data_IF_701095538433
#
_entry.id   IF_701095538433
#
_cell.length_a   1.000
_cell.length_b   1.000
_cell.length_c   1.000
_cell.angle_alpha   90.00
_cell.angle_beta   90.00
_cell.angle_gamma   90.00
#
_symmetry.space_group_name_H-M   'P 1'
#
loop_
_entity.id
_entity.type
_entity.pdbx_description
1 polymer ?
#
# COMPACT_ATOMS: atom_id res chain seq x y z
N UNK A 1 16.87 -7.62 -6.94
CA UNK A 1 17.25 -6.32 -7.58
C UNK A 1 18.47 -6.98 -8.35
N UNK A 2 19.12 -7.48 -8.09
CA UNK A 2 20.16 -7.57 -9.62
C UNK A 2 19.78 -8.68 -10.71
N UNK A 3 19.11 -9.54 -9.82
CA UNK A 3 17.89 -10.51 -10.97
C UNK A 3 17.35 -10.00 -11.63
N UNK A 4 16.50 -8.77 -11.34
CA UNK A 4 15.27 -8.02 -11.90
C UNK A 4 14.22 -8.86 -11.67
N UNK A 5 14.03 -9.27 -10.45
CA UNK A 5 12.90 -10.19 -10.05
C UNK A 5 11.88 -9.23 -9.15
N UNK A 6 12.60 -8.72 -8.93
CA UNK A 6 11.32 -7.26 -8.27
C UNK A 6 11.28 -6.02 -8.96
N UNK A 7 10.35 -5.35 -8.90
CA UNK A 7 9.84 -4.16 -9.73
C UNK A 7 9.59 -3.03 -8.58
N UNK A 8 9.30 -3.53 -7.21
CA UNK A 8 9.49 -2.54 -6.07
C UNK A 8 10.12 -3.00 -4.71
N UNK A 9 10.73 -1.90 -4.07
CA UNK A 9 11.40 -2.57 -2.90
C UNK A 9 10.38 -1.47 -1.55
N UNK A 10 10.02 -1.60 -0.67
CA UNK A 10 9.57 -1.31 0.47
C UNK A 10 10.77 -1.33 1.31
N UNK A 11 10.82 -0.09 1.91
CA UNK A 11 11.40 0.22 3.47
C UNK A 11 10.44 -0.18 4.65
N UNK A 12 10.56 -0.74 5.39
CA UNK A 12 9.56 -0.89 6.75
C UNK A 12 10.59 -1.73 7.66
N UNK A 13 10.32 -0.40 8.61
CA UNK A 13 10.99 -0.86 10.02
C UNK A 13 9.42 -0.28 10.98
N UNK A 14 9.48 -2.03 11.79
CA UNK A 14 8.49 -2.83 12.75
C UNK A 14 9.42 -2.58 13.92
N UNK A 15 10.25 -1.92 14.26
CA UNK A 15 10.76 -1.81 16.18
C UNK A 15 10.08 -0.70 16.23
N UNK A 16 9.86 -1.20 17.80
CA UNK A 16 8.97 -0.70 18.91
C UNK A 16 9.52 0.81 18.74
N UNK A 17 8.35 1.64 19.52
CA UNK A 17 8.72 3.33 19.42
C UNK A 17 8.46 4.57 18.21
N UNK A 18 7.96 3.20 16.87
CA UNK A 18 7.75 3.90 15.52
C UNK A 18 6.83 3.35 14.84
N UNK A 19 6.37 4.18 13.62
CA UNK A 19 5.27 3.49 12.81
C UNK A 19 4.17 2.96 13.33
N UNK A 20 4.12 1.75 13.39
CA UNK A 20 2.39 0.91 13.91
C UNK A 20 2.74 1.05 15.20
N UNK A 21 3.70 0.33 15.27
CA UNK A 21 4.48 -0.11 17.22
C UNK A 21 4.77 1.42 17.73
N UNK A 22 4.42 2.07 18.57
CA UNK A 22 4.43 3.21 19.69
C UNK A 22 5.12 3.12 20.42
N UNK A 23 4.99 1.52 21.00
CA UNK A 23 6.10 1.48 22.20
C UNK A 23 5.85 -0.13 22.25
N UNK A 24 7.07 -0.28 23.52
CA UNK A 24 7.47 -1.89 23.80
C UNK A 24 6.06 -2.76 24.06
N UNK A 25 5.61 -2.10 24.48
CA UNK A 25 4.01 -3.10 24.81
C UNK A 25 2.88 -3.34 24.12
N UNK A 26 2.79 -2.47 22.78
CA UNK A 26 1.77 -2.69 21.75
C UNK A 26 2.29 -3.82 20.85
N UNK A 27 3.77 -3.53 20.96
CA UNK A 27 4.58 -4.65 20.43
C UNK A 27 4.60 -5.97 20.89
N UNK A 28 4.84 -5.46 22.06
CA UNK A 28 4.10 -7.19 22.72
C UNK A 28 3.13 -7.64 22.56
N UNK A 29 2.16 -7.08 22.66
CA UNK A 29 0.41 -7.44 22.81
C UNK A 29 0.54 -7.53 21.55
N UNK A 30 1.09 -7.12 20.22
CA UNK A 30 0.28 -7.77 18.67
C UNK A 30 0.98 -9.44 18.68
N UNK A 31 2.62 -9.35 19.30
CA UNK A 31 2.97 -10.51 18.78
C UNK A 31 2.66 -11.50 19.51
N UNK A 32 1.97 -11.76 20.88
CA UNK A 32 1.21 -12.69 21.93
C UNK A 32 -0.26 -12.86 21.24
N UNK A 33 -0.63 -11.76 20.74
CA UNK A 33 -2.12 -11.97 20.24
C UNK A 33 -1.87 -12.74 19.12
N UNK A 34 -1.41 -12.38 17.79
CA UNK A 34 -1.03 -12.33 16.55
C UNK A 34 -0.67 -14.29 16.37
N UNK A 35 0.82 -14.67 16.94
CA UNK A 35 1.55 -15.55 16.65
C UNK A 35 2.12 -16.44 17.95
N UNK A 36 0.87 -15.81 18.92
CA UNK A 36 1.02 -16.48 20.25
C UNK A 36 2.53 -16.86 20.93
N UNK A 37 2.62 -15.53 21.07
CA UNK A 37 4.87 -15.82 21.50
C UNK A 37 4.62 -15.59 22.94
N UNK A 38 5.88 -16.33 23.74
CA UNK A 38 5.74 -15.82 25.22
C UNK A 38 6.84 -15.62 25.38
N UNK A 39 6.57 -14.91 27.08
CA UNK A 39 7.84 -13.86 27.17
C UNK A 39 8.93 -13.82 26.51
N UNK A 40 9.25 -15.18 26.61
CA UNK A 40 10.98 -15.60 27.22
C UNK A 40 11.36 -15.25 25.29
N UNK A 41 10.62 -15.30 23.97
CA UNK A 41 10.86 -15.16 22.79
C UNK A 41 10.80 -13.77 22.73
N UNK A 42 9.86 -13.32 23.00
CA UNK A 42 9.55 -11.76 23.20
C UNK A 42 10.67 -10.69 23.45
N UNK A 43 11.31 -11.81 24.20
CA UNK A 43 12.35 -10.47 24.84
C UNK A 43 13.82 -10.54 24.07
N UNK A 44 13.87 -12.04 23.47
CA UNK A 44 14.93 -12.43 22.50
C UNK A 44 14.71 -12.18 21.26
N UNK A 45 13.42 -11.60 20.39
CA UNK A 45 13.33 -10.94 19.36
C UNK A 45 12.93 -9.38 19.71
N UNK A 46 13.21 -8.63 20.81
CA UNK A 46 13.55 -7.29 21.22
C UNK A 46 14.46 -6.79 21.37
N UNK A 47 15.45 -8.06 21.80
CA UNK A 47 17.04 -7.99 21.88
C UNK A 47 17.80 -7.88 20.23
N UNK A 48 17.58 -8.74 19.86
CA UNK A 48 17.57 -9.09 18.13
C UNK A 48 17.36 -7.33 17.42
N UNK A 49 16.02 -6.92 17.69
CA UNK A 49 15.40 -5.92 17.14
C UNK A 49 16.50 -4.56 17.15
N UNK A 50 17.07 -4.44 18.28
CA UNK A 50 17.57 -3.62 19.22
C UNK A 50 19.59 -3.99 18.34
N UNK A 51 19.93 -4.71 18.89
CA UNK A 51 21.08 -4.92 17.89
C UNK A 51 20.94 -4.70 16.19
N UNK A 52 19.69 -5.43 15.49
CA UNK A 52 20.17 -5.06 14.45
C UNK A 52 19.59 -3.69 13.74
N UNK A 53 19.36 -2.37 14.70
CA UNK A 53 19.36 -1.16 14.32
C UNK A 53 20.79 -0.45 14.08
N UNK A 54 21.56 -0.88 14.65
CA UNK A 54 23.04 -0.56 14.00
C UNK A 54 23.32 -0.70 12.57
N UNK A 55 23.24 0.17 11.98
CA UNK A 55 23.37 0.40 10.62
C UNK A 55 22.52 0.10 9.83
N UNK A 56 21.37 0.72 10.10
CA UNK A 56 19.96 0.30 9.14
C UNK A 56 20.43 1.45 7.86
N UNK A 57 20.83 2.38 8.52
CA UNK A 57 20.93 3.77 7.52
C UNK A 57 21.59 3.41 6.54
N UNK A 58 22.92 2.79 6.79
CA UNK A 58 24.08 1.94 5.99
C UNK A 58 23.51 1.22 4.72
N UNK A 59 22.38 0.46 5.41
CA UNK A 59 21.57 -1.10 4.73
C UNK A 59 20.84 -0.34 3.52
N UNK A 60 20.42 0.59 4.06
CA UNK A 60 19.16 1.36 3.50
C UNK A 60 19.68 1.87 2.12
N UNK A 61 20.79 3.14 1.98
CA UNK A 61 21.42 3.43 1.34
C UNK A 61 21.84 2.79 0.32
N UNK A 62 22.60 1.47 0.95
CA UNK A 62 23.13 0.48 0.22
C UNK A 62 22.00 0.03 -1.21
N UNK A 63 20.79 -0.10 -0.66
CA UNK A 63 19.66 -0.59 -1.17
C UNK A 63 19.00 0.34 -1.91
N UNK A 64 19.15 1.52 -1.79
CA UNK A 64 18.54 2.45 -2.50
C UNK A 64 19.41 3.21 -3.43
N UNK A 65 20.89 3.00 -3.25
CA UNK A 65 21.80 3.09 -4.62
C UNK A 65 21.44 1.71 -5.59
N UNK A 66 21.31 0.62 -5.31
CA UNK A 66 21.24 -0.58 -5.99
C UNK A 66 19.53 -0.45 -6.58
N UNK A 67 18.47 -0.14 -6.29
CA UNK A 67 17.23 -0.08 -6.71
C UNK A 67 17.50 0.82 -7.54
N UNK A 68 17.48 2.32 -7.41
CA UNK A 68 17.47 3.15 -8.50
C UNK A 68 18.68 2.71 -9.56
N UNK A 69 19.62 1.92 -9.33
CA UNK A 69 20.00 1.63 -10.59
C UNK A 69 19.68 0.47 -11.17
N UNK A 70 18.72 -0.28 -10.71
CA UNK A 70 18.12 -1.00 -11.65
C UNK A 70 16.45 -0.83 -12.13
N UNK A 71 16.46 0.64 -11.87
CA UNK A 71 14.88 1.30 -12.74
C UNK A 71 13.92 0.62 -11.27
N UNK A 72 14.08 0.50 -9.96
CA UNK A 72 13.14 -0.25 -9.17
C UNK A 72 12.42 0.93 -8.37
N UNK A 73 11.42 1.06 -8.61
CA UNK A 73 11.05 1.67 -7.08
C UNK A 73 11.01 1.55 -5.72
N UNK A 74 11.05 2.64 -5.25
CA UNK A 74 11.30 2.52 -3.52
C UNK A 74 9.90 2.91 -2.84
N UNK A 75 9.18 2.50 -2.31
CA UNK A 75 8.29 2.83 -1.45
C UNK A 75 8.88 2.98 0.29
N UNK A 76 8.49 3.30 1.06
CA UNK A 76 8.31 3.55 2.36
C UNK A 76 7.35 2.99 3.46
N UNK A 77 6.87 2.25 4.43
CA UNK A 77 6.23 1.88 5.54
C UNK A 77 6.20 2.50 6.72
N UNK A 78 4.39 2.89 7.10
CA UNK A 78 3.98 3.49 8.11
C UNK A 78 4.72 4.45 8.75
N UNK A 79 4.88 5.08 7.59
CA UNK A 79 5.51 6.52 7.56
C UNK A 79 4.49 7.40 8.78
N UNK A 80 4.88 7.81 10.09
CA UNK A 80 4.60 8.88 11.28
C UNK A 80 4.80 10.16 11.46
N UNK A 81 6.17 10.10 11.16
CA UNK A 81 6.66 11.87 11.32
C UNK A 81 7.11 12.66 9.89
N UNK A 82 7.18 13.53 9.85
CA UNK A 82 7.36 14.23 8.90
C UNK A 82 8.98 13.98 8.56
N UNK A 83 10.23 14.03 10.09
CA UNK A 83 11.25 13.54 9.48
C UNK A 83 11.59 12.44 8.97
N UNK A 84 10.61 11.11 9.31
CA UNK A 84 10.66 10.03 8.55
C UNK A 84 10.01 9.98 6.96
N UNK A 85 9.88 10.66 6.95
CA UNK A 85 9.04 10.55 5.36
C UNK A 85 10.31 11.38 4.55
N UNK A 86 11.02 12.98 5.15
CA UNK A 86 11.89 13.28 4.78
C UNK A 86 13.45 12.31 4.74
N UNK A 87 13.56 11.67 5.47
CA UNK A 87 14.59 10.57 5.74
C UNK A 87 14.39 9.70 4.35
N UNK A 88 13.11 8.78 4.27
CA UNK A 88 13.10 8.33 3.31
C UNK A 88 12.87 8.35 1.98
N UNK A 89 12.18 10.09 1.76
CA UNK A 89 12.51 10.94 -0.16
C UNK A 89 13.42 10.76 0.14
N UNK A 90 14.77 11.14 0.91
CA UNK A 90 16.04 11.87 0.37
C UNK A 90 16.78 10.21 -0.25
N UNK A 91 15.93 8.77 0.28
CA UNK A 91 16.55 8.17 -0.38
C UNK A 91 16.01 7.58 -1.32
N UNK A 92 15.00 8.17 -1.97
CA UNK A 92 15.15 8.58 -3.37
C UNK A 92 13.04 7.36 -3.29
N UNK A 93 12.06 7.30 -1.99
CA UNK A 93 11.24 6.95 -2.14
C UNK A 93 10.56 7.58 -2.78
N UNK A 94 9.47 7.18 -3.59
CA UNK A 94 8.27 7.70 -4.28
C UNK A 94 7.08 7.60 -4.24
N UNK A 95 6.66 6.43 -3.02
CA UNK A 95 5.40 5.75 -2.41
C UNK A 95 5.82 5.64 -1.02
N UNK A 96 4.99 6.04 -0.06
CA UNK A 96 4.61 6.68 1.01
C UNK A 96 3.46 5.23 1.41
N UNK A 97 3.59 4.11 1.73
CA UNK A 97 2.58 3.09 1.88
C UNK A 97 2.21 3.30 3.86
N UNK A 98 0.47 3.50 3.62
CA UNK A 98 0.08 3.24 4.95
C UNK A 98 0.24 4.24 5.99
N UNK A 99 0.60 5.65 5.20
CA UNK A 99 1.26 7.06 6.48
C UNK A 99 0.10 6.62 7.47
N UNK A 100 0.48 6.75 8.90
CA UNK A 100 -0.24 6.45 10.29
C UNK A 100 -1.19 7.76 10.45
N UNK A 101 -0.47 8.56 10.36
CA UNK A 101 -1.40 10.04 10.94
C UNK A 101 -1.76 10.82 9.29
N UNK A 102 -2.33 11.71 9.44
CA UNK A 102 -2.59 12.88 8.36
C UNK A 102 -1.11 13.53 8.11
N UNK A 103 -0.17 14.06 9.07
CA UNK A 103 0.45 15.13 8.93
C UNK A 103 1.34 14.03 8.18
N UNK A 104 1.84 12.92 8.24
CA UNK A 104 2.39 12.20 7.87
C UNK A 104 2.31 12.01 5.97
N UNK A 105 1.12 11.70 5.75
CA UNK A 105 0.52 11.47 4.43
C UNK A 105 0.78 12.67 3.78
N UNK A 106 0.24 14.06 4.28
CA UNK A 106 0.45 15.04 3.84
C UNK A 106 2.15 15.91 3.51
N UNK A 107 2.67 15.23 4.09
CA UNK A 107 4.27 15.54 3.90
C UNK A 107 4.73 14.56 3.31
N UNK A 108 3.97 13.63 2.67
CA UNK A 108 4.86 12.70 1.76
C UNK A 108 4.32 13.04 0.72
N UNK A 109 3.09 13.92 0.20
CA UNK A 109 2.84 13.93 -1.09
C UNK A 109 3.35 15.64 -1.43
N UNK A 110 3.60 16.47 -0.55
CA UNK A 110 4.64 17.82 -0.26
C UNK A 110 5.96 17.07 -1.04
N UNK A 111 6.20 16.15 -0.39
CA UNK A 111 7.85 15.21 -1.19
C UNK A 111 7.51 14.70 -2.52
N UNK A 112 6.16 14.87 -3.05
CA UNK A 112 6.27 14.33 -4.18
C UNK A 112 6.02 12.77 -4.40
N UNK A 113 6.05 12.13 -3.34
CA UNK A 113 5.34 10.62 -2.74
C UNK A 113 4.31 10.60 -2.91
N UNK A 114 3.42 9.51 -3.79
CA UNK A 114 2.14 8.64 -3.75
C UNK A 114 2.20 8.27 -2.52
N UNK A 115 0.88 8.49 -1.85
CA UNK A 115 0.17 7.90 -0.40
C UNK A 115 -0.31 6.87 -1.05
N UNK A 116 -0.31 5.63 -0.40
CA UNK A 116 -0.81 4.25 -1.07
C UNK A 116 -1.92 3.67 0.41
N UNK A 117 -3.17 3.06 0.42
CA UNK A 117 -3.68 2.52 1.32
C UNK A 117 -4.25 0.85 1.24
N UNK A 118 -4.08 0.49 1.85
CA UNK A 118 -5.71 -0.78 2.19
C UNK A 118 -7.02 -0.59 1.92
N UNK A 119 -7.43 -0.99 0.71
CA UNK A 119 -8.75 -0.73 0.39
C UNK A 119 -9.75 -1.41 0.90
N UNK A 120 -9.70 -2.90 1.38
CA UNK A 120 -10.12 -3.38 2.73
C UNK A 120 -10.73 -2.60 3.94
N UNK A 121 -9.68 -1.37 4.09
CA UNK A 121 -9.96 -0.73 5.21
C UNK A 121 -11.48 0.15 4.85
N UNK A 122 -11.31 0.61 4.07
CA UNK A 122 -12.39 1.46 3.19
C UNK A 122 -13.93 0.86 3.58
N UNK A 123 -14.25 -0.29 3.11
CA UNK A 123 -15.24 -1.31 3.55
C UNK A 123 -15.26 -1.43 5.37
N UNK A 124 -14.51 -1.45 5.62
CA UNK A 124 -14.12 -1.62 6.95
C UNK A 124 -14.63 -0.76 7.92
N UNK A 125 -14.42 0.80 7.10
CA UNK A 125 -14.90 1.76 8.56
C UNK A 125 -14.00 2.50 9.52
N UNK A 126 -13.04 1.17 9.46
CA UNK A 126 -11.74 1.68 10.51
C UNK A 126 -10.75 1.13 10.40
N UNK A 127 -9.57 1.73 11.35
CA UNK A 127 -8.58 1.38 10.93
C UNK A 127 -8.23 -0.05 11.91
N UNK A 128 -6.93 -0.81 12.24
CA UNK A 128 -6.95 -2.03 12.35
C UNK A 128 -6.16 -1.58 13.50
N UNK A 129 -4.93 -0.19 13.67
CA UNK A 129 -4.44 -0.13 14.86
C UNK A 129 -4.46 1.37 15.63
N UNK A 130 -5.38 1.77 15.28
CA UNK A 130 -6.01 2.98 15.33
C UNK A 130 -5.36 4.29 14.53
N UNK A 131 -4.62 3.54 13.65
CA UNK A 131 -3.77 4.64 12.50
C UNK A 131 -5.07 5.35 11.94
N UNK A 132 -4.94 6.34 11.15
CA UNK A 132 -5.15 7.23 10.06
C UNK A 132 -6.31 6.24 9.00
N UNK A 133 -7.28 6.18 9.18
CA UNK A 133 -8.71 5.39 8.39
C UNK A 133 -8.28 5.93 6.89
N UNK A 134 -8.47 4.34 5.99
CA UNK A 134 -7.96 4.67 4.34
C UNK A 134 -9.15 5.58 4.39
N UNK A 135 -10.55 5.92 4.75
CA UNK A 135 -11.54 6.69 4.04
C UNK A 135 -11.41 7.87 4.64
N UNK A 136 -11.20 8.17 5.82
CA UNK A 136 -10.65 9.52 5.99
C UNK A 136 -9.21 10.00 5.06
N UNK A 137 -8.37 9.38 4.29
CA UNK A 137 -7.46 9.93 3.75
C UNK A 137 -8.06 9.69 2.18
N UNK A 138 -9.14 9.41 1.44
CA UNK A 138 -9.78 9.78 0.46
C UNK A 138 -10.24 11.16 1.02
N UNK A 139 -11.33 11.18 1.95
CA UNK A 139 -12.16 12.59 2.15
C UNK A 139 -10.98 13.54 2.57
N UNK A 140 -10.12 13.33 2.89
CA UNK A 140 -9.34 14.82 3.41
C UNK A 140 -8.40 14.77 1.48
N UNK A 141 -7.99 14.39 0.94
CA UNK A 141 -8.07 14.17 -0.37
C UNK A 141 -6.27 13.93 0.21
N UNK A 142 -5.53 13.06 0.52
CA UNK A 142 -4.28 12.65 0.61
C UNK A 142 -4.20 11.11 0.34
N UNK A 143 -5.22 10.63 -0.61
CA UNK A 143 -5.13 9.36 -0.84
C UNK A 143 -4.57 9.28 -2.30
N UNK A 144 -3.59 8.96 -2.69
CA UNK A 144 -3.39 8.57 -4.29
C UNK A 144 -3.59 7.44 -5.14
N UNK A 145 -3.03 6.45 -4.01
CA UNK A 145 -3.28 4.95 -4.76
C UNK A 145 -4.40 4.24 -3.39
N UNK A 146 -4.94 2.81 -3.70
CA UNK A 146 -5.08 1.83 -2.87
C UNK A 146 -4.90 0.72 -3.56
N UNK A 147 -4.34 -0.52 -2.66
CA UNK A 147 -3.76 -1.59 -2.51
C UNK A 147 -4.55 -2.80 -2.25
N UNK A 148 -4.96 -4.20 -2.28
CA UNK A 148 -5.83 -4.86 -1.99
C UNK A 148 -4.89 -5.29 -0.63
N UNK A 149 -3.73 -5.12 0.18
CA UNK A 149 -3.09 -5.41 1.24
C UNK A 149 -3.71 -6.66 1.65
N UNK A 150 -4.21 -7.26 3.20
CA UNK A 150 -4.81 -8.53 3.28
C UNK A 150 -5.93 -8.82 2.50
N UNK A 151 -6.74 -8.42 1.95
CA UNK A 151 -7.22 -8.55 1.01
C UNK A 151 -7.68 -8.50 -0.12
N UNK A 152 -6.81 -9.30 -1.32
CA UNK A 152 -7.10 -8.60 -2.69
C UNK A 152 -8.72 -8.79 -3.44
N UNK A 153 -9.37 -9.32 -2.48
CA UNK A 153 -11.03 -9.50 -2.65
C UNK A 153 -11.51 -8.21 -3.31
N UNK A 154 -11.11 -7.36 -1.92
CA UNK A 154 -11.82 -6.22 -1.52
C UNK A 154 -11.80 -5.22 -2.20
N UNK A 155 -10.96 -4.92 -3.49
CA UNK A 155 -10.56 -4.29 -4.00
C UNK A 155 -11.14 -3.27 -4.54
N UNK A 156 -12.16 -4.15 -5.46
CA UNK A 156 -12.80 -3.42 -6.62
C UNK A 156 -14.39 -2.77 -5.81
N UNK A 157 -14.83 -4.13 -4.96
CA UNK A 157 -16.07 -3.77 -4.01
C UNK A 157 -15.65 -1.90 -3.41
N UNK A 158 -14.42 -2.25 -2.92
CA UNK A 158 -14.33 -0.88 -1.92
C UNK A 158 -14.46 0.18 -2.58
N UNK A 159 -13.60 0.71 -4.03
CA UNK A 159 -13.55 1.54 -4.62
C UNK A 159 -14.55 1.93 -5.34
N UNK A 160 -15.59 0.70 -6.11
CA UNK A 160 -16.93 0.79 -6.11
C UNK A 160 -17.66 1.90 -5.59
N UNK A 161 -17.26 1.26 -3.90
CA UNK A 161 -18.51 2.21 -3.06
C UNK A 161 -18.17 3.62 -2.91
N UNK A 162 -16.83 4.21 -2.87
CA UNK A 162 -16.24 5.55 -2.94
C UNK A 162 -17.18 6.40 -3.39
N UNK A 163 -17.85 6.16 -4.14
CA UNK A 163 -18.66 7.63 -5.09
C UNK A 163 -19.85 7.62 -3.42
N UNK A 164 -20.26 6.71 -3.47
CA UNK A 164 -21.45 7.23 -2.25
C UNK A 164 -20.81 7.36 -1.01
N UNK A 165 -19.53 6.84 -0.25
CA UNK A 165 -18.84 6.64 1.00
C UNK A 165 -18.45 8.29 1.27
N UNK A 166 -17.41 8.42 0.20
CA UNK A 166 -16.75 9.81 -0.19
C UNK A 166 -16.81 11.05 -0.99
N UNK A 167 -18.52 10.74 -2.08
CA UNK A 167 -18.97 12.07 -2.62
C UNK A 167 -17.94 12.11 -3.91
N UNK A 168 -16.87 11.11 -4.11
CA UNK A 168 -16.02 11.36 -5.10
C UNK A 168 -15.99 10.81 -6.23
N UNK A 169 -16.18 11.37 -7.33
CA UNK A 169 -16.25 10.84 -8.93
C UNK A 169 -16.09 8.97 -9.43
N UNK A 170 -17.01 8.31 -10.07
CA UNK A 170 -16.43 6.73 -10.42
C UNK A 170 -14.82 7.32 -10.86
N UNK A 171 -14.68 7.88 -11.67
CA UNK A 171 -13.80 7.43 -12.56
C UNK A 171 -12.36 7.92 -11.79
N UNK A 172 -12.26 9.14 -10.57
CA UNK A 172 -11.46 9.27 -9.77
C UNK A 172 -10.95 7.83 -8.41
N UNK A 173 -12.34 7.36 -8.33
CA UNK A 173 -12.32 6.17 -7.26
C UNK A 173 -11.08 5.16 -8.39
N UNK A 174 -11.86 4.50 -9.10
CA UNK A 174 -11.02 3.62 -10.49
C UNK A 174 -9.50 4.22 -10.28
N UNK A 175 -9.13 5.70 -10.89
CA UNK A 175 -8.06 5.75 -10.67
C UNK A 175 -6.86 5.54 -9.73
N UNK A 176 -7.76 5.59 -8.37
CA UNK A 176 -6.49 5.47 -6.79
C UNK A 176 -6.44 3.81 -7.04
N UNK A 177 -6.49 2.65 -8.04
CA UNK A 177 -6.42 1.34 -8.07
C UNK A 177 -6.15 0.94 -9.46
N UNK A 178 -6.03 1.68 -10.41
CA UNK A 178 -5.41 1.49 -11.96
C UNK A 178 -4.07 3.06 -12.42
N UNK A 179 -4.47 3.92 -13.00
CA UNK A 179 -3.42 4.80 -13.37
C UNK A 179 -2.73 5.61 -12.24
N UNK A 180 -3.01 5.53 -10.97
CA UNK A 180 -2.35 6.07 -10.39
C UNK A 180 -1.30 4.98 -9.27
N UNK A 181 -1.83 3.79 -9.00
CA UNK A 181 -0.54 3.31 -8.77
C UNK A 181 0.60 2.88 -10.00
N UNK A 182 -0.01 2.47 -10.67
CA UNK A 182 0.78 2.49 -12.55
C UNK A 182 2.06 3.72 -12.28
N UNK A 183 1.35 5.02 -12.29
CA UNK A 183 2.17 6.05 -12.49
C UNK A 183 3.25 6.00 -11.18
N UNK A 184 3.13 6.13 -10.15
CA UNK A 184 3.73 5.51 -8.51
C UNK A 184 4.47 4.73 -9.14
N UNK A 185 4.55 3.90 -9.45
CA UNK A 185 5.29 2.57 -9.53
C UNK A 185 6.29 2.85 -10.30
N UNK A 186 6.07 3.69 -11.44
CA UNK A 186 6.89 3.82 -12.59
C UNK A 186 6.55 3.06 -13.86
N UNK A 187 5.35 2.36 -14.00
CA UNK A 187 4.92 1.46 -14.88
C UNK A 187 3.85 2.54 -16.04
N UNK A 188 4.67 2.78 -17.08
CA UNK A 188 4.41 3.67 -18.11
C UNK A 188 3.16 2.73 -19.15
N UNK A 189 3.20 1.65 -18.86
CA UNK A 189 2.60 0.85 -20.12
C UNK A 189 1.06 0.52 -20.30
N UNK A 190 0.58 0.65 -18.61
CA UNK A 190 -0.53 0.14 -18.24
C UNK A 190 -1.43 1.64 -16.93
N UNK A 191 -2.40 1.09 -16.69
CA UNK A 191 -3.01 1.85 -15.94
C UNK A 191 -3.73 2.81 -16.64
N UNK A 192 -4.05 2.63 -17.88
CA UNK A 192 -5.19 3.20 -18.80
C UNK A 192 -5.73 2.41 -19.76
N UNK A 193 -6.90 2.91 -20.34
CA UNK A 193 -7.55 2.14 -21.17
C UNK A 193 -7.19 3.32 -22.81
N UNK A 194 -6.22 2.67 -23.38
CA UNK A 194 -5.46 3.48 -24.62
C UNK A 194 -4.65 2.65 -25.52
N UNK A 195 -4.76 3.61 -27.03
CA UNK A 195 -3.62 2.95 -27.98
C UNK A 195 -2.38 2.82 -27.39
N UNK A 196 -1.55 2.15 -27.48
CA UNK A 196 -0.58 1.85 -27.52
C UNK A 196 0.05 1.31 -25.80
N UNK A 197 -0.78 0.82 -24.70
CA UNK A 197 -1.05 0.43 -23.70
C UNK A 197 -1.15 -1.04 -23.62
N UNK A 198 -0.74 -2.01 -22.63
CA UNK A 198 -1.19 -3.15 -22.58
C UNK A 198 -2.68 -3.38 -22.08
N UNK A 199 -3.23 -4.49 -22.87
CA UNK A 199 -4.23 -5.02 -22.77
C UNK A 199 -4.37 -5.70 -21.88
N UNK A 200 -4.44 -5.03 -20.56
CA UNK A 200 -4.98 -5.63 -19.38
C UNK A 200 -6.34 -4.92 -18.77
N UNK A 201 -7.38 -5.66 -19.18
CA UNK A 201 -8.33 -5.65 -18.87
C UNK A 201 -9.41 -6.41 -18.13
N UNK A 202 -10.52 -4.97 -17.09
CA UNK A 202 -11.09 -6.31 -16.50
C UNK A 202 -12.95 -5.75 -16.54
N UNK A 203 -13.51 -6.40 -16.96
CA UNK A 203 -15.33 -6.35 -17.36
C UNK A 203 -15.46 -6.60 -15.63
N UNK A 204 -16.59 -5.77 -15.77
CA UNK A 204 -17.04 -5.73 -14.06
C UNK A 204 -18.88 -5.84 -14.63
N UNK A 205 -19.18 -6.84 -13.52
CA UNK A 205 -20.83 -7.05 -13.20
C UNK A 205 -21.26 -6.44 -12.26
N UNK A 206 -22.39 -6.50 -12.06
CA UNK A 206 -23.23 -6.14 -11.03
C UNK A 206 -23.96 -7.35 -10.29
N UNK A 207 -23.95 -8.17 -9.55
CA UNK A 207 -24.93 -8.92 -9.18
C UNK A 207 -25.66 -8.72 -7.71
N UNK A 208 -26.79 -8.87 -7.39
CA UNK A 208 -27.21 -8.85 -6.29
C UNK A 208 -26.45 -7.34 -5.43
N UNK A 209 -26.13 -5.98 -6.12
CA UNK A 209 -25.63 -4.97 -5.54
C UNK A 209 -24.59 -5.15 -5.50
N UNK A 210 -23.48 -6.18 -5.74
CA UNK A 210 -22.05 -6.69 -5.67
C UNK A 210 -21.15 -6.46 -6.75
N UNK A 211 -20.20 -5.83 -6.86
CA UNK A 211 -19.38 -5.52 -8.47
C UNK A 211 -18.29 -6.98 -8.29
N UNK A 212 -18.46 -7.97 -8.97
CA UNK A 212 -17.72 -8.90 -9.87
C UNK A 212 -16.68 -8.76 -10.90
N UNK A 213 -16.16 -9.36 -10.60
CA UNK A 213 -15.35 -9.16 -12.33
C UNK A 213 -15.82 -10.56 -13.22
N UNK A 214 -16.50 -10.16 -14.82
CA UNK A 214 -17.12 -11.15 -15.25
C UNK A 214 -15.80 -11.82 -15.78
N UNK A 215 -14.89 -10.81 -16.67
CA UNK A 215 -13.84 -11.31 -17.89
C UNK A 215 -13.07 -10.36 -17.49
N UNK A 216 -11.54 -11.34 -17.56
CA UNK A 216 -10.11 -10.38 -17.22
C UNK A 216 -8.94 -10.65 -18.22
N UNK A 217 -8.65 -9.81 -18.76
CA UNK A 217 -7.85 -9.91 -19.77
C UNK A 217 -6.37 -9.22 -19.11
N UNK A 218 -5.08 -10.67 -19.54
CA UNK A 218 -3.80 -9.62 -19.22
C UNK A 218 -3.33 -9.77 -20.32
N UNK A 219 -2.56 -8.90 -20.87
CA UNK A 219 -2.12 -8.51 -22.20
C UNK A 219 -2.52 -9.13 -23.52
N UNK A 220 -4.08 -8.71 -23.36
CA UNK A 220 -5.15 -9.30 -23.97
C UNK A 220 -5.53 -10.71 -24.46
N UNK A 221 -4.77 -11.35 -23.60
CA UNK A 221 -5.18 -13.10 -23.54
C UNK A 221 -6.25 -13.13 -22.06
N UNK A 222 -7.11 -13.76 -22.29
CA UNK A 222 -8.02 -13.96 -21.38
C UNK A 222 -7.83 -14.68 -20.35
N UNK A 223 -7.88 -14.40 -19.27
CA UNK A 223 -7.24 -15.26 -17.97
C UNK A 223 -8.05 -15.40 -17.01
N UNK A 224 -9.40 -14.93 -16.98
CA UNK A 224 -10.94 -15.28 -16.12
C UNK A 224 -12.03 -15.48 -17.13
N UNK A 225 -12.70 -15.94 -17.19
CA UNK A 225 -14.34 -15.89 -17.27
C UNK A 225 -15.07 -16.70 -16.38
N UNK A 226 -15.72 -15.62 -15.68
CA UNK A 226 -16.82 -15.98 -14.31
C UNK A 226 -18.31 -16.08 -15.07
N UNK A 227 -19.32 -17.09 -14.71
CA UNK A 227 -20.21 -17.39 -15.37
C UNK A 227 -21.14 -17.26 -13.83
N UNK A 228 -21.77 -16.19 -13.47
CA UNK A 228 -22.61 -16.23 -12.66
C UNK A 228 -24.09 -16.71 -12.77
N UNK A 229 -25.14 -17.35 -12.18
CA UNK A 229 -26.47 -18.09 -12.13
C UNK A 229 -27.36 -18.33 -11.68
N UNK A 230 -26.60 -17.05 -10.33
CA UNK A 230 -27.51 -16.42 -9.68
C UNK A 230 -27.77 -14.86 -9.91
N UNK A 231 -29.60 -14.71 -9.88
CA UNK A 231 -29.57 -13.34 -10.61
C UNK A 231 -30.09 -12.48 -9.21
#
# INVERSE_FOLDING_TARGET
LQQRHASLLSFMDHSPGQGQFQDVAAYRAYLARTYKTSDAEFETLLADKQAAAAGTMARMTTLAALAKQQGVSIASHDDDSIEKVDALASLGAVISEFPTNLAAAQAARAQGMATLFGAPNILRGKSQSGNMRALDAVLEGVADCLCGDYSAAALLPSVLMLPELAGIGLADAIALVTQNPARAAGLTDRGEIAVGKRADLVAVKHLGGLPQADRVWVAGVAALSARFDHA
#
